data_IF_677224431072
#
_entry.id   IF_677224431072
#
_cell.length_a   1.000
_cell.length_b   1.000
_cell.length_c   1.000
_cell.angle_alpha   90.00
_cell.angle_beta   90.00
_cell.angle_gamma   90.00
#
_symmetry.space_group_name_H-M   'P 1'
#
loop_
_entity.id
_entity.type
_entity.pdbx_description
1 polymer ?
#
# COMPACT_ATOMS: atom_id res chain seq x y z
N UNK A 1 -2.84 -8.59 25.60
CA UNK A 1 -1.55 -8.70 24.57
C UNK A 1 -1.22 -10.32 24.73
N UNK A 2 -1.31 -11.01 26.20
CA UNK A 2 -0.82 -12.02 26.10
C UNK A 2 -1.55 -13.18 25.84
N UNK A 3 -2.78 -13.64 25.35
CA UNK A 3 -3.74 -14.24 25.32
C UNK A 3 -3.36 -14.85 23.47
N UNK A 4 -3.18 -14.04 22.49
CA UNK A 4 -3.36 -14.04 21.17
C UNK A 4 -1.43 -14.51 20.61
N UNK A 5 -0.63 -14.63 21.92
CA UNK A 5 0.64 -15.18 21.39
C UNK A 5 0.89 -16.35 20.75
N UNK A 6 0.17 -17.30 21.69
CA UNK A 6 1.28 -18.77 21.91
C UNK A 6 0.36 -20.06 20.83
N UNK A 7 -0.81 -19.69 20.48
CA UNK A 7 -1.75 -20.58 19.12
C UNK A 7 -0.96 -19.92 17.94
N UNK A 8 -1.19 -18.96 17.65
CA UNK A 8 -1.02 -18.08 16.29
C UNK A 8 0.81 -17.77 16.11
N UNK A 9 1.53 -17.70 16.86
CA UNK A 9 2.76 -18.12 16.50
C UNK A 9 3.12 -19.57 16.37
N UNK A 10 2.84 -20.30 17.11
CA UNK A 10 2.70 -21.94 16.60
C UNK A 10 2.37 -22.08 15.39
N UNK A 11 1.08 -21.80 14.39
CA UNK A 11 0.88 -21.54 13.37
C UNK A 11 2.04 -21.07 12.31
N UNK A 12 1.97 -19.68 12.74
CA UNK A 12 3.37 -18.98 11.51
C UNK A 12 4.61 -19.56 11.84
N UNK A 13 5.23 -20.19 12.62
CA UNK A 13 6.15 -21.43 12.77
C UNK A 13 5.51 -22.68 11.90
N UNK A 14 4.61 -22.95 11.98
CA UNK A 14 4.32 -24.11 11.21
C UNK A 14 4.34 -23.72 9.70
N UNK A 15 4.35 -22.98 9.58
CA UNK A 15 4.05 -22.14 7.98
C UNK A 15 5.50 -21.93 7.99
N UNK A 16 7.06 -22.37 8.73
CA UNK A 16 7.54 -21.61 8.19
C UNK A 16 8.58 -19.91 8.32
N UNK A 17 7.75 -19.44 9.26
CA UNK A 17 7.75 -17.98 9.61
C UNK A 17 8.42 -17.69 10.93
N UNK A 18 9.63 -16.76 10.44
CA UNK A 18 10.33 -17.22 11.96
C UNK A 18 10.34 -15.44 12.40
N UNK A 19 10.61 -15.32 13.60
CA UNK A 19 11.19 -13.87 13.76
C UNK A 19 10.55 -13.09 14.03
N UNK A 20 9.10 -13.32 14.20
CA UNK A 20 7.98 -12.45 14.30
C UNK A 20 8.14 -11.77 15.20
N UNK A 21 8.03 -10.30 15.10
CA UNK A 21 8.48 -8.76 15.51
C UNK A 21 7.21 -7.89 15.22
N UNK A 22 6.42 -7.50 16.26
CA UNK A 22 5.58 -6.30 16.64
C UNK A 22 6.44 -5.26 15.62
N UNK A 23 4.97 -4.40 14.48
CA UNK A 23 5.65 -3.44 13.92
C UNK A 23 5.02 -2.53 13.92
N UNK A 24 3.25 -2.12 13.74
CA UNK A 24 2.02 -1.20 13.60
C UNK A 24 1.47 -2.16 14.17
N UNK A 25 0.14 -0.80 14.97
CA UNK A 25 -0.92 -1.26 15.30
C UNK A 25 -2.18 -0.64 14.12
N UNK A 26 -2.83 -0.53 13.27
CA UNK A 26 -3.83 -0.46 12.68
C UNK A 26 -5.23 -0.20 12.95
N UNK A 27 -5.84 0.56 12.64
CA UNK A 27 -7.29 0.25 13.06
C UNK A 27 -7.91 -0.76 12.82
N UNK A 28 -7.93 -1.87 12.57
CA UNK A 28 -8.83 -2.81 12.30
C UNK A 28 -7.75 -4.32 12.65
N UNK A 29 -6.46 -3.89 13.00
CA UNK A 29 -5.43 -5.13 12.84
C UNK A 29 -3.92 -4.64 13.29
N UNK A 30 -3.09 -5.97 13.48
CA UNK A 30 -1.93 -6.16 14.13
C UNK A 30 -1.69 -6.11 12.64
N UNK A 31 0.13 -5.38 13.00
CA UNK A 31 1.01 -5.55 11.63
C UNK A 31 2.74 -5.83 12.75
N UNK A 32 2.84 -7.21 11.88
CA UNK A 32 4.37 -7.46 12.74
C UNK A 32 4.99 -7.42 11.15
N UNK A 33 6.29 -7.40 11.45
CA UNK A 33 7.36 -8.57 10.64
C UNK A 33 7.76 -9.38 11.24
N UNK A 34 8.47 -10.12 9.83
CA UNK A 34 8.88 -11.59 9.97
C UNK A 34 9.80 -11.91 9.21
N UNK A 35 10.44 -13.24 9.14
CA UNK A 35 11.27 -13.66 8.05
C UNK A 35 10.43 -15.16 7.82
N UNK A 36 10.34 -15.46 6.42
CA UNK A 36 10.12 -16.45 5.72
C UNK A 36 11.12 -16.65 4.30
N UNK A 37 11.43 -17.78 4.64
CA UNK A 37 12.27 -18.29 3.56
C UNK A 37 13.52 -17.17 3.14
N UNK A 38 14.09 -16.81 4.15
CA UNK A 38 14.61 -15.91 3.67
C UNK A 38 14.83 -14.34 3.85
N UNK A 39 13.84 -14.31 3.59
CA UNK A 39 13.28 -12.75 3.33
C UNK A 39 12.28 -11.99 4.43
N UNK A 40 12.44 -10.62 4.53
CA UNK A 40 11.84 -10.09 5.49
C UNK A 40 10.37 -9.96 4.71
N UNK A 41 9.23 -10.28 5.45
CA UNK A 41 7.81 -10.07 5.14
C UNK A 41 7.16 -9.53 6.27
N UNK A 42 5.88 -8.88 5.51
CA UNK A 42 4.87 -8.42 6.60
C UNK A 42 3.99 -9.34 6.80
N UNK A 43 3.45 -9.60 7.82
CA UNK A 43 1.90 -10.72 8.61
C UNK A 43 1.09 -9.67 9.51
N UNK A 44 -0.19 -9.31 8.64
CA UNK A 44 -1.25 -8.72 9.12
C UNK A 44 -2.30 -9.84 9.59
N UNK A 45 -2.56 -9.10 10.78
CA UNK A 45 -3.22 -9.93 11.51
C UNK A 45 -4.47 -9.23 12.22
N UNK A 46 -5.79 -10.03 11.62
CA UNK A 46 -6.81 -9.35 12.26
C UNK A 46 -7.04 -9.31 13.38
N UNK A 47 -8.01 -8.11 13.89
CA UNK A 47 -8.58 -8.16 15.29
C UNK A 47 -10.01 -9.34 16.12
N UNK A 48 -9.97 -10.14 16.18
CA UNK A 48 -10.57 -11.03 15.78
C UNK A 48 -12.30 -10.90 16.75
N UNK A 49 -12.02 -9.27 17.65
CA UNK A 49 -13.52 -8.54 18.53
C UNK A 49 -13.77 -7.99 16.97
N UNK A 50 -13.23 -7.45 16.23
CA UNK A 50 -13.37 -6.87 14.47
C UNK A 50 -14.09 -7.59 13.72
N UNK A 51 -15.32 -7.07 12.96
CA UNK A 51 -16.32 -7.82 11.51
C UNK A 51 -14.89 -7.80 10.54
N UNK A 52 -13.79 -7.82 10.76
CA UNK A 52 -12.82 -7.65 10.23
C UNK A 52 -12.39 -8.97 9.45
N UNK A 53 -12.62 -10.33 9.51
CA UNK A 53 -12.31 -11.74 8.84
C UNK A 53 -12.38 -11.03 7.30
N UNK A 54 -13.82 -10.69 6.84
CA UNK A 54 -14.27 -10.53 5.44
C UNK A 54 -13.60 -9.53 5.06
N UNK A 55 -12.40 -8.73 5.56
CA UNK A 55 -11.49 -7.69 4.68
C UNK A 55 -10.15 -8.17 4.43
N UNK A 56 -9.86 -8.67 5.08
CA UNK A 56 -8.53 -9.86 4.95
C UNK A 56 -8.81 -10.90 3.98
N UNK A 57 -9.87 -11.61 3.80
CA UNK A 57 -9.98 -12.06 2.77
C UNK A 57 -10.34 -11.18 1.70
N UNK A 58 -11.23 -9.97 1.28
CA UNK A 58 -11.30 -9.24 0.22
C UNK A 58 -9.63 -8.67 0.08
N UNK A 59 -8.82 -8.13 1.07
CA UNK A 59 -7.51 -7.71 0.61
C UNK A 59 -6.79 -8.91 -0.02
N UNK A 60 -6.60 -9.79 0.56
CA UNK A 60 -5.99 -11.27 -0.18
C UNK A 60 -6.31 -11.54 -1.71
N UNK A 61 -7.99 -11.59 -1.98
CA UNK A 61 -8.63 -11.85 -3.16
C UNK A 61 -7.94 -10.67 -4.46
N UNK A 62 -7.77 -9.63 -3.95
CA UNK A 62 -7.64 -8.58 -4.38
C UNK A 62 -6.03 -8.09 -4.48
N UNK A 63 -4.94 -8.64 -3.59
CA UNK A 63 -3.62 -8.42 -3.87
C UNK A 63 -3.02 -9.63 -5.07
N UNK A 64 -3.96 -11.11 -4.75
CA UNK A 64 -3.62 -12.03 -5.35
C UNK A 64 -4.18 -11.95 -7.22
N UNK A 65 -4.95 -11.10 -7.20
CA UNK A 65 -5.36 -10.62 -8.63
C UNK A 65 -4.39 -9.72 -8.90
N UNK A 66 -4.08 -8.51 -8.45
CA UNK A 66 -3.32 -7.10 -8.69
C UNK A 66 -1.75 -7.93 -8.74
N UNK A 67 -1.45 -9.02 -8.04
CA UNK A 67 0.38 -9.30 -7.81
C UNK A 67 0.35 -9.99 -9.71
N UNK A 68 -0.38 -10.56 -10.31
CA UNK A 68 -0.29 -10.94 -11.56
C UNK A 68 -0.06 -9.95 -12.49
N UNK A 69 -0.52 -8.51 -12.28
CA UNK A 69 -0.24 -7.03 -13.42
C UNK A 69 1.11 -6.57 -12.15
N UNK A 70 1.92 -6.92 -11.68
CA UNK A 70 2.66 -6.23 -10.75
C UNK A 70 2.51 -5.68 -9.62
N UNK A 71 1.34 -5.04 -9.46
CA UNK A 71 0.92 -4.32 -8.23
C UNK A 71 0.64 -4.83 -7.15
N UNK A 72 1.21 -4.06 -6.02
CA UNK A 72 1.12 -4.27 -4.99
C UNK A 72 2.36 -5.18 -4.07
N UNK A 73 2.78 -5.80 -2.98
CA UNK A 73 3.76 -6.68 -2.36
C UNK A 73 3.01 -7.45 -2.68
N UNK A 74 3.93 -8.62 -3.18
CA UNK A 74 3.77 -10.11 -3.13
C UNK A 74 3.15 -10.99 -2.49
N UNK A 75 1.87 -11.47 -2.60
CA UNK A 75 1.37 -12.11 -1.71
C UNK A 75 2.09 -13.51 -1.61
N UNK A 76 2.45 -14.04 -0.20
CA UNK A 76 3.01 -15.18 -0.14
C UNK A 76 2.13 -16.04 0.67
N UNK A 77 1.38 -15.78 1.86
CA UNK A 77 0.45 -16.84 2.51
C UNK A 77 -0.73 -15.99 2.95
N UNK A 78 -1.92 -16.64 2.81
CA UNK A 78 -2.75 -16.22 3.37
C UNK A 78 -3.80 -17.62 4.13
N UNK A 79 -4.11 -17.56 5.28
CA UNK A 79 -5.27 -17.50 6.23
C UNK A 79 -6.30 -17.21 6.57
N UNK A 80 -6.60 -17.82 7.52
CA UNK A 80 -8.66 -17.19 8.44
C UNK A 80 -7.87 -15.64 9.04
N UNK A 81 -6.56 -16.41 9.14
CA UNK A 81 -6.46 -15.23 11.05
C UNK A 81 -5.48 -14.37 10.54
N UNK A 82 -4.51 -14.88 9.19
CA UNK A 82 -3.82 -13.94 8.89
C UNK A 82 -2.97 -13.93 7.22
N UNK A 83 -2.70 -12.89 7.10
CA UNK A 83 -2.31 -12.44 5.59
C UNK A 83 -0.64 -12.00 5.66
N UNK A 84 0.34 -12.66 5.08
CA UNK A 84 1.42 -12.51 4.65
C UNK A 84 1.86 -12.04 3.11
N UNK A 85 3.08 -11.15 3.39
CA UNK A 85 3.48 -10.44 1.93
C UNK A 85 4.52 -9.68 1.96
N UNK A 86 5.08 -9.45 0.86
CA UNK A 86 6.29 -9.31 1.07
C UNK A 86 6.70 -7.80 1.58
N UNK A 87 8.09 -7.87 2.48
CA UNK A 87 7.92 -6.30 3.59
C UNK A 87 8.31 -4.94 2.54
N UNK A 88 7.80 -3.83 2.54
CA UNK A 88 8.00 -2.83 1.70
C UNK A 88 8.29 -2.29 2.57
N UNK A 89 9.65 -1.75 2.21
CA UNK A 89 10.61 -0.69 3.25
C UNK A 89 10.56 0.67 2.64
N UNK A 90 9.99 1.98 3.03
CA UNK A 90 9.80 2.67 2.72
C UNK A 90 9.01 4.11 3.32
N UNK A 91 9.03 5.06 2.70
CA UNK A 91 8.55 6.25 2.91
C UNK A 91 6.90 6.75 2.69
N UNK A 92 5.82 6.95 3.32
CA UNK A 92 4.29 7.18 2.54
C UNK A 92 5.29 8.88 1.43
N UNK A 93 4.01 8.78 0.39
CA UNK A 93 4.42 9.24 -0.55
C UNK A 93 4.24 11.17 -0.54
N UNK A 94 3.78 11.32 0.45
CA UNK A 94 3.36 12.73 1.60
C UNK A 94 4.94 13.05 1.98
N UNK A 95 5.05 12.06 3.19
CA UNK A 95 6.66 12.55 3.28
C UNK A 95 7.54 12.48 2.87
N UNK A 96 7.26 11.51 1.37
CA UNK A 96 8.53 11.58 0.64
C UNK A 96 8.49 12.99 -0.32
N UNK A 97 7.04 13.58 -1.12
CA UNK A 97 7.14 14.82 -1.48
C UNK A 97 8.16 16.01 -0.22
N UNK A 98 7.71 15.91 1.08
CA UNK A 98 7.89 16.83 1.23
C UNK A 98 9.22 16.98 2.35
N UNK A 99 10.25 15.68 2.07
CA UNK A 99 11.45 15.39 2.22
C UNK A 99 12.15 16.31 0.59
N UNK A 100 11.55 16.36 -0.73
CA UNK A 100 12.77 17.13 -1.53
C UNK A 100 12.82 18.34 -0.92
N UNK A 101 13.89 18.28 -1.44
CA UNK A 101 14.20 20.04 -1.77
C UNK A 101 14.46 20.68 -2.99
N UNK A 102 14.09 22.07 -3.31
CA UNK A 102 14.03 22.41 -4.65
C UNK A 102 15.33 22.64 -5.40
N UNK A 103 15.62 21.10 -5.86
CA UNK A 103 16.33 20.43 -6.90
C UNK A 103 16.30 20.18 -8.13
N UNK A 104 16.42 20.73 -9.20
CA UNK A 104 16.31 20.32 -10.62
C UNK A 104 16.45 18.67 -10.77
N UNK A 105 16.60 17.95 -10.34
CA UNK A 105 16.84 16.13 -10.19
C UNK A 105 15.58 15.91 -9.83
N UNK A 106 15.08 16.97 -8.55
CA UNK A 106 13.44 16.21 -7.93
C UNK A 106 12.46 16.21 -9.12
N UNK A 107 12.05 17.20 -9.95
CA UNK A 107 11.20 17.10 -11.24
C UNK A 107 11.60 15.64 -11.85
N UNK A 108 12.19 15.55 -12.17
CA UNK A 108 12.91 13.81 -12.71
C UNK A 108 12.33 12.82 -12.46
N UNK A 109 12.48 12.81 -10.95
CA UNK A 109 12.55 11.66 -10.32
C UNK A 109 10.71 11.87 -9.89
N UNK A 110 10.03 13.01 -9.31
CA UNK A 110 8.83 13.44 -8.51
C UNK A 110 7.69 12.90 -10.21
N UNK A 111 8.07 12.81 -11.41
CA UNK A 111 7.44 12.85 -12.52
C UNK A 111 7.51 11.12 -12.65
N UNK A 112 8.67 10.25 -13.28
CA UNK A 112 8.92 9.10 -13.06
C UNK A 112 8.13 8.30 -12.04
N UNK A 113 7.80 8.97 -10.62
CA UNK A 113 7.17 8.32 -9.37
C UNK A 113 5.73 8.38 -9.72
N UNK A 114 5.05 9.69 -10.58
CA UNK A 114 3.62 9.92 -10.57
C UNK A 114 3.15 8.98 -11.65
N UNK A 115 4.35 8.71 -12.86
CA UNK A 115 3.65 8.24 -14.07
C UNK A 115 3.86 6.68 -13.21
N UNK A 116 4.57 6.06 -12.69
CA UNK A 116 4.95 4.55 -12.46
C UNK A 116 2.97 4.54 -11.29
N UNK A 117 2.94 4.98 -10.40
CA UNK A 117 1.37 5.27 -9.74
C UNK A 117 0.57 5.15 -11.10
N UNK A 118 0.57 6.31 -11.78
CA UNK A 118 -0.85 6.55 -12.89
C UNK A 118 -1.24 5.33 -13.07
N UNK A 119 -0.04 4.42 -14.30
CA UNK A 119 -0.15 3.40 -14.47
C UNK A 119 -0.67 2.04 -14.23
N UNK A 120 -0.08 1.88 -12.47
CA UNK A 120 -0.83 0.87 -11.86
C UNK A 120 -2.37 1.18 -11.31
N UNK A 121 -2.52 2.59 -11.17
CA UNK A 121 -4.51 2.76 -11.22
C UNK A 121 -4.72 2.60 -12.10
N UNK A 122 -4.12 3.36 -13.41
CA UNK A 122 -4.72 2.94 -14.39
C UNK A 122 -5.25 1.37 -14.52
N UNK A 123 -4.18 0.49 -14.98
CA UNK A 123 -4.44 -0.97 -14.89
C UNK A 123 -5.25 -1.34 -13.87
N UNK A 124 -5.37 -0.82 -12.57
CA UNK A 124 -6.62 -1.13 -12.01
C UNK A 124 -8.42 -0.67 -12.31
N UNK A 125 -8.24 0.76 -13.20
CA UNK A 125 -9.45 0.98 -13.66
C UNK A 125 -10.01 0.07 -14.97
N UNK A 126 -8.84 -0.44 -15.64
CA UNK A 126 -9.10 -1.07 -16.63
C UNK A 126 -9.73 -2.20 -15.97
N UNK A 127 -9.37 -2.89 -15.27
CA UNK A 127 -9.85 -4.12 -14.34
C UNK A 127 -10.87 -4.14 -13.87
N UNK A 128 -11.82 -2.94 -14.14
CA UNK A 128 -12.93 -2.42 -12.97
C UNK A 128 -13.02 -2.63 -11.82
N UNK A 129 -11.33 -2.33 -10.83
CA UNK A 129 -10.79 -2.35 -9.63
C UNK A 129 -10.78 -0.88 -9.44
N UNK A 130 -11.68 -0.58 -8.28
CA UNK A 130 -11.65 0.71 -7.01
C UNK A 130 -10.58 0.43 -5.47
N UNK A 131 -9.79 0.92 -5.65
CA UNK A 131 -9.16 0.73 -4.75
C UNK A 131 -9.63 1.75 -3.09
N UNK A 132 -10.46 3.09 -3.70
CA UNK A 132 -10.60 3.90 -3.03
C UNK A 132 -9.48 4.47 -2.12
N UNK A 133 -9.82 6.10 -1.23
CA UNK A 133 -8.97 6.53 -0.90
C UNK A 133 -7.99 7.18 -1.42
N UNK A 134 -7.93 7.12 -2.83
CA UNK A 134 -6.55 7.17 -3.90
C UNK A 134 -6.91 9.49 -3.84
N UNK A 135 -7.72 9.96 -3.34
CA UNK A 135 -7.58 11.53 -3.08
C UNK A 135 -6.53 11.43 -1.76
N UNK A 136 -6.77 10.75 -1.20
CA UNK A 136 -5.83 10.55 0.46
C UNK A 136 -4.56 9.28 0.58
N UNK A 137 -3.59 9.15 -0.41
CA UNK A 137 -2.92 8.09 -1.00
C UNK A 137 -2.06 7.82 0.16
N UNK A 138 -1.55 8.89 1.18
CA UNK A 138 -0.66 8.83 2.25
C UNK A 138 -0.68 7.53 3.26
N UNK A 139 -1.70 6.64 3.07
CA UNK A 139 -0.91 5.11 4.30
C UNK A 139 -1.53 4.51 3.06
N UNK A 140 -1.57 4.50 1.69
CA UNK A 140 -1.47 3.83 0.35
C UNK A 140 -0.76 3.62 -0.52
N UNK A 141 0.07 4.62 -0.28
CA UNK A 141 1.36 4.11 -1.46
C UNK A 141 2.62 4.77 -0.48
N UNK A 142 4.00 3.53 -0.90
CA UNK A 142 5.09 3.88 -0.20
C UNK A 142 5.88 4.34 -1.12
N UNK A 143 6.76 5.42 -1.22
CA UNK A 143 7.96 4.75 -1.84
C UNK A 143 9.19 4.85 -1.50
N UNK A 144 10.03 3.62 -1.91
CA UNK A 144 11.02 2.49 -1.68
C UNK A 144 12.37 3.41 -1.81
N UNK A 145 13.59 2.77 -1.59
CA UNK A 145 14.75 3.70 -1.64
C UNK A 145 15.66 3.63 -3.04
N UNK A 146 14.49 3.03 -3.99
CA UNK A 146 15.05 2.79 -5.29
C UNK A 146 13.67 4.13 -6.22
N UNK A 147 13.32 4.55 -5.39
CA UNK A 147 12.03 5.48 -5.97
C UNK A 147 10.89 4.56 -6.94
N UNK A 148 10.90 3.32 -6.06
CA UNK A 148 9.68 2.78 -6.66
C UNK A 148 8.48 2.91 -6.02
N UNK A 149 7.35 3.56 -6.15
CA UNK A 149 6.10 3.54 -5.42
C UNK A 149 5.41 2.04 -5.65
N UNK A 150 5.11 1.37 -4.09
CA UNK A 150 4.11 0.35 -4.34
C UNK A 150 2.85 1.25 -3.28
N UNK A 151 1.53 0.61 -4.09
CA UNK A 151 0.60 0.53 -3.42
C UNK A 151 0.23 -0.57 -2.68
N UNK A 152 -0.04 -0.41 -1.17
CA UNK A 152 -0.61 -0.97 -0.21
C UNK A 152 -1.67 -0.87 0.27
N UNK A 153 -2.34 -1.74 1.24
CA UNK A 153 -3.45 -2.11 1.83
C UNK A 153 -4.93 -1.68 0.86
N UNK A 154 -5.23 -3.03 0.65
CA UNK A 154 -6.52 -3.66 -0.53
C UNK A 154 -7.81 -3.88 0.45
N UNK A 155 -7.88 -3.95 1.06
CA UNK A 155 -9.02 -3.97 2.32
C UNK A 155 -10.15 -3.67 1.85
N UNK A 156 -10.17 -2.46 0.95
CA UNK A 156 -11.53 -1.88 0.66
C UNK A 156 -11.43 -1.88 -0.86
N UNK A 157 -11.06 -2.89 -2.14
CA UNK A 157 -10.96 -2.84 -2.76
C UNK A 157 -12.36 -3.38 -3.62
N UNK A 158 -12.70 -2.98 -4.37
CA UNK A 158 -14.32 -3.40 -4.97
C UNK A 158 -14.25 -3.58 -6.37
N UNK A 159 -15.17 -4.35 -7.18
CA UNK A 159 -15.65 -3.95 -8.39
C UNK A 159 -16.21 -3.04 -8.69
N UNK A 160 -16.52 -2.76 -10.07
CA UNK A 160 -17.50 -1.06 -9.84
C UNK A 160 -17.18 -0.93 -11.71
N UNK A 161 -18.13 -0.48 -12.43
CA UNK A 161 -18.36 0.05 -13.51
C UNK A 161 -17.65 1.05 -13.79
N UNK A 162 -17.39 1.77 -12.80
CA UNK A 162 -17.11 3.47 -12.96
C UNK A 162 -16.09 3.53 -12.34
N UNK A 163 -14.52 2.90 -12.58
CA UNK A 163 -13.63 3.10 -11.06
C UNK A 163 -13.44 4.40 -11.64
N UNK A 164 -12.58 5.14 -10.42
CA UNK A 164 -11.78 6.30 -10.31
C UNK A 164 -10.57 6.92 -9.44
N UNK A 165 -9.55 5.45 -9.64
CA UNK A 165 -8.55 5.43 -9.12
C UNK A 165 -8.01 6.68 -9.67
N UNK A 166 -7.48 6.73 -10.81
CA UNK A 166 -6.88 7.98 -11.59
C UNK A 166 -7.34 9.31 -10.88
N UNK A 167 -8.30 9.40 -11.55
CA UNK A 167 -8.97 10.56 -10.93
C UNK A 167 -8.84 10.85 -9.62
N UNK A 168 -9.16 10.34 -9.02
CA UNK A 168 -8.57 10.25 -6.72
C UNK A 168 -7.57 10.19 -6.99
N UNK A 169 -6.18 10.19 -7.52
CA UNK A 169 -5.39 10.48 -7.87
C UNK A 169 -4.74 11.72 -8.28
N UNK A 170 -5.37 12.35 -9.29
CA UNK A 170 -5.34 13.53 -9.41
C UNK A 170 -5.79 14.60 -8.91
N UNK A 171 -6.93 14.35 -7.61
CA UNK A 171 -7.24 15.32 -6.48
C UNK A 171 -6.27 15.29 -5.50
N UNK A 172 -5.65 14.21 -5.01
CA UNK A 172 -4.63 14.12 -4.01
C UNK A 172 -3.30 15.02 -4.80
N UNK A 173 -2.71 15.23 -6.22
CA UNK A 173 -1.59 16.00 -7.03
C UNK A 173 -1.97 17.48 -7.02
N UNK A 174 -3.43 17.58 -7.17
CA UNK A 174 -3.91 19.40 -7.13
C UNK A 174 -4.38 19.47 -5.87
N UNK A 175 -3.97 18.80 -4.54
CA UNK A 175 -4.68 19.19 -3.70
C UNK A 175 -3.58 20.62 -3.06
N UNK A 176 -4.38 21.54 -2.36
CA UNK A 176 -3.12 22.48 -2.01
C UNK A 176 -1.93 22.32 -1.51
N UNK A 177 -1.78 21.29 -0.06
CA UNK A 177 -0.38 20.96 -0.16
C UNK A 177 0.20 20.31 -1.06
N UNK A 178 -0.01 19.30 -1.36
CA UNK A 178 0.64 18.68 -3.09
C UNK A 178 0.83 19.84 -3.73
N UNK A 179 0.07 20.93 -4.54
CA UNK A 179 0.29 21.09 -5.27
C UNK A 179 1.42 22.48 -4.98
N UNK A 180 1.69 23.24 -3.81
CA UNK A 180 2.86 23.87 -3.27
C UNK A 180 3.90 23.16 -3.75
N UNK A 181 4.05 22.23 -3.11
CA UNK A 181 5.22 21.47 -3.45
C UNK A 181 6.01 20.72 -4.46
N UNK A 182 4.93 20.58 -5.13
CA UNK A 182 5.04 20.05 -6.70
C UNK A 182 5.46 21.78 -7.21
N UNK A 183 4.94 22.69 -7.25
CA UNK A 183 5.53 24.22 -7.97
C UNK A 183 6.71 24.51 -7.15
N UNK A 184 7.29 24.34 -6.23
CA UNK A 184 8.45 24.16 -5.41
C UNK A 184 9.65 23.42 -5.97
N UNK A 185 9.31 22.29 -7.18
CA UNK A 185 10.31 21.78 -7.56
C UNK A 185 10.19 21.91 -9.12
N UNK A 186 9.19 23.00 -9.65
CA UNK A 186 8.89 23.13 -10.85
C UNK A 186 8.11 22.33 -11.54
N UNK A 187 7.44 21.88 -11.08
CA UNK A 187 6.13 20.76 -11.73
C UNK A 187 4.57 21.69 -10.93
N UNK A 188 4.20 22.36 -12.65
CA UNK A 188 2.76 22.67 -13.01
C UNK A 188 1.34 21.99 -12.72
N UNK A 189 0.76 21.62 -11.93
CA UNK A 189 -0.22 20.80 -12.97
C UNK A 189 -1.69 21.57 -12.86
N UNK A 190 -2.50 21.74 -13.53
CA UNK A 190 -3.23 22.57 -13.79
C UNK A 190 -4.64 21.40 -13.21
N UNK A 191 -5.52 22.34 -12.56
CA UNK A 191 -6.96 21.59 -12.68
C UNK A 191 -7.94 22.19 -13.73
N UNK A 192 -8.37 21.64 -14.74
CA UNK A 192 -8.82 21.93 -15.89
C UNK A 192 -10.02 22.02 -15.58
N UNK A 193 -11.24 22.76 -14.81
CA UNK A 193 -12.40 23.05 -14.28
C UNK A 193 -12.83 22.36 -15.49
#
# INVERSE_FOLDING_TARGET
YKIWSSELLKRLEAQGIKNVKYFAKGKRGLVFTANYRGKKIAVKIDNPESKAAMRMENEAKFLKLLNKEGIGPKLLLHENNFLAYGFVEGVNIFQFLSSLTNNKNNKKIIIKIVEKIMKQLYVMDKLRINKQEMSHPTKHILINKKYEPVLIDFERCKYTLKPGNVTQFCDFLTSDHVSKILFNNNLYIFKNI
#
